data_IF_604031776470
#
_entry.id   IF_604031776470
#
_cell.length_a   1.000
_cell.length_b   1.000
_cell.length_c   1.000
_cell.angle_alpha   90.00
_cell.angle_beta   90.00
_cell.angle_gamma   90.00
#
_symmetry.space_group_name_H-M   'P 1'
#
loop_
_entity.id
_entity.type
_entity.pdbx_description
1 polymer ?
#
# COMPACT_ATOMS: atom_id res chain seq x y z
N UNK A 1 -9.84 15.18 21.38
CA UNK A 1 -8.25 14.30 21.69
C UNK A 1 -7.91 13.73 20.49
N UNK A 2 -8.34 13.72 19.68
CA UNK A 2 -7.82 13.71 18.19
C UNK A 2 -7.05 14.48 17.51
N UNK A 3 -7.63 15.91 17.64
CA UNK A 3 -6.58 16.58 17.20
C UNK A 3 -5.41 17.12 17.67
N UNK A 4 -5.30 16.73 19.39
CA UNK A 4 -3.91 17.00 20.17
C UNK A 4 -3.06 15.56 19.83
N UNK A 5 -3.54 14.22 19.82
CA UNK A 5 -3.05 14.03 19.26
C UNK A 5 -1.95 13.67 17.86
N UNK A 6 -3.43 14.24 17.09
CA UNK A 6 -2.23 14.48 15.63
C UNK A 6 -1.58 16.07 15.60
N UNK A 7 -1.32 16.97 16.66
CA UNK A 7 -0.44 17.77 16.80
C UNK A 7 0.37 17.21 17.31
N UNK A 8 0.76 16.47 18.25
CA UNK A 8 1.92 15.55 18.67
C UNK A 8 2.45 14.82 17.94
N UNK A 9 1.74 13.79 17.01
CA UNK A 9 2.37 12.96 15.91
C UNK A 9 2.87 13.97 14.86
N UNK A 10 2.49 15.16 14.29
CA UNK A 10 3.12 15.88 13.26
C UNK A 10 3.91 16.54 14.40
N UNK A 11 4.34 17.12 15.45
CA UNK A 11 5.37 17.63 16.05
C UNK A 11 6.50 16.69 16.26
N UNK A 12 6.62 15.02 16.48
CA UNK A 12 7.37 14.48 16.14
C UNK A 12 8.00 13.58 14.99
N UNK A 13 7.25 13.75 13.92
CA UNK A 13 7.23 13.76 12.46
C UNK A 13 8.69 14.83 12.27
N UNK A 14 7.88 15.74 12.41
CA UNK A 14 8.82 17.45 12.22
C UNK A 14 10.17 17.73 13.08
N UNK A 15 9.80 16.75 14.45
CA UNK A 15 11.26 16.91 15.18
C UNK A 15 12.39 16.77 14.76
N UNK A 16 13.64 18.06 14.55
CA UNK A 16 14.87 17.77 13.53
C UNK A 16 14.06 17.36 12.58
N UNK A 17 13.30 17.94 11.59
CA UNK A 17 12.93 17.61 10.18
C UNK A 17 13.93 18.94 9.73
N UNK A 18 14.81 18.32 8.43
CA UNK A 18 15.40 19.32 7.96
C UNK A 18 15.00 19.48 6.38
N UNK A 19 14.97 20.99 5.97
CA UNK A 19 15.14 20.99 4.74
C UNK A 19 16.13 20.50 3.83
N UNK A 20 16.02 19.38 3.10
CA UNK A 20 16.91 18.66 2.68
C UNK A 20 17.09 18.72 1.29
N UNK A 21 18.55 19.32 0.59
CA UNK A 21 18.50 18.72 -0.61
C UNK A 21 17.91 18.25 -1.67
N UNK A 22 17.52 17.44 -2.47
CA UNK A 22 16.80 16.45 -3.20
C UNK A 22 17.73 15.20 -3.12
N UNK A 23 17.31 14.19 -2.74
CA UNK A 23 17.63 13.05 -2.16
C UNK A 23 17.25 11.95 -3.32
N UNK A 24 18.08 11.21 -4.25
CA UNK A 24 17.77 10.56 -4.99
C UNK A 24 17.79 9.00 -4.86
N UNK A 25 17.82 8.64 -3.21
CA UNK A 25 17.58 7.87 -2.79
C UNK A 25 15.54 7.88 -2.15
N UNK A 26 15.29 8.84 -1.88
CA UNK A 26 13.84 8.70 -1.38
C UNK A 26 13.17 7.62 -1.03
N UNK A 27 13.00 6.82 -2.32
CA UNK A 27 11.78 5.56 -2.16
C UNK A 27 12.82 4.28 -1.72
N UNK A 28 14.51 4.03 -1.42
CA UNK A 28 15.07 3.30 -0.70
C UNK A 28 14.37 2.27 0.30
N UNK A 29 15.27 1.50 0.82
CA UNK A 29 14.20 0.58 1.77
C UNK A 29 14.25 1.14 2.72
N UNK A 30 15.52 2.23 3.16
CA UNK A 30 15.35 3.13 4.38
C UNK A 30 14.28 3.78 4.88
N UNK A 31 13.97 4.79 3.97
CA UNK A 31 13.32 5.50 3.74
C UNK A 31 11.42 4.94 3.52
N UNK A 32 11.23 4.30 2.71
CA UNK A 32 9.93 3.61 2.56
C UNK A 32 9.69 2.75 3.95
N UNK A 33 10.61 2.42 4.47
CA UNK A 33 9.99 1.54 5.81
C UNK A 33 10.02 2.82 7.08
N UNK A 34 10.35 4.03 7.37
CA UNK A 34 10.04 4.92 8.01
C UNK A 34 8.59 5.30 7.90
N UNK A 35 8.25 5.44 6.17
CA UNK A 35 6.92 6.25 6.21
C UNK A 35 6.23 5.20 5.98
N UNK A 36 6.34 3.86 5.86
CA UNK A 36 5.40 2.82 6.43
C UNK A 36 4.85 2.27 7.77
N UNK A 37 5.97 3.07 8.59
CA UNK A 37 5.33 2.67 9.90
C UNK A 37 5.04 4.02 10.27
N UNK A 38 5.21 5.75 9.82
CA UNK A 38 3.76 6.24 9.89
C UNK A 38 2.47 5.92 9.35
N UNK A 39 2.57 5.47 7.77
CA UNK A 39 0.99 5.10 7.35
C UNK A 39 0.51 4.02 8.73
N UNK A 40 1.26 3.25 9.26
CA UNK A 40 0.64 2.28 10.39
C UNK A 40 0.18 3.05 11.39
N UNK A 41 0.80 3.92 12.12
CA UNK A 41 0.22 4.89 13.02
C UNK A 41 -1.32 5.43 12.43
N UNK A 42 -0.84 5.90 11.14
CA UNK A 42 -2.40 6.42 10.49
C UNK A 42 -3.59 5.63 10.57
N UNK A 43 -3.27 4.20 10.21
CA UNK A 43 -4.23 3.54 9.78
C UNK A 43 -5.17 3.04 11.72
N UNK A 44 -3.68 2.90 12.32
CA UNK A 44 -4.55 2.69 13.64
C UNK A 44 -5.23 4.07 14.05
N UNK A 45 -4.80 4.96 13.86
CA UNK A 45 -5.37 6.49 14.23
C UNK A 45 -7.01 6.02 13.45
N UNK A 46 -7.04 6.23 12.36
CA UNK A 46 -8.70 5.86 11.54
C UNK A 46 -9.49 4.40 12.17
N UNK A 47 -8.85 3.37 12.99
CA UNK A 47 -9.34 2.56 13.89
C UNK A 47 -9.87 3.14 14.92
N UNK A 48 -9.41 4.39 15.37
CA UNK A 48 -9.62 4.95 17.08
C UNK A 48 -10.65 6.36 16.99
N UNK A 49 -10.38 6.88 15.69
CA UNK A 49 -11.18 8.21 15.09
C UNK A 49 -11.87 8.27 14.09
N UNK A 50 -12.92 8.42 14.02
CA UNK A 50 -13.88 8.43 12.40
C UNK A 50 -13.22 9.80 11.90
N UNK A 51 -12.78 10.64 12.43
CA UNK A 51 -12.27 12.00 11.78
C UNK A 51 -10.80 11.77 10.84
N UNK A 52 -10.34 10.77 11.35
CA UNK A 52 -8.83 10.30 10.53
C UNK A 52 -9.46 9.27 9.10
N UNK A 53 -10.49 9.43 8.94
CA UNK A 53 -10.90 8.31 7.76
C UNK A 53 -10.11 8.78 6.70
N UNK A 54 -9.86 9.45 6.36
CA UNK A 54 -8.94 9.98 5.37
C UNK A 54 -7.03 9.38 5.39
N UNK A 55 -7.02 9.89 6.24
CA UNK A 55 -5.74 9.54 7.19
C UNK A 55 -5.28 7.83 6.93
N UNK A 56 -6.47 7.39 7.33
CA UNK A 56 -6.68 5.79 7.13
C UNK A 56 -6.41 5.39 5.42
N UNK A 57 -7.68 5.81 4.56
CA UNK A 57 -7.42 5.75 2.94
C UNK A 57 -5.83 6.48 2.12
N UNK A 58 -5.07 7.30 2.72
CA UNK A 58 -4.05 8.07 2.32
C UNK A 58 -3.03 7.05 2.77
N UNK A 59 -2.77 6.19 3.88
CA UNK A 59 -1.99 5.45 4.34
C UNK A 59 -1.90 4.21 3.92
N UNK A 60 -3.00 3.41 3.65
CA UNK A 60 -2.86 2.55 2.67
C UNK A 60 -3.15 2.19 1.30
N UNK A 61 -3.77 3.96 0.60
CA UNK A 61 -3.01 3.61 -0.68
C UNK A 61 -0.95 3.94 -0.89
N UNK A 62 -0.52 4.26 0.35
CA UNK A 62 0.66 4.37 0.48
C UNK A 62 0.97 3.01 0.76
N UNK A 63 0.52 2.36 0.90
CA UNK A 63 1.08 0.58 1.43
C UNK A 63 0.82 -0.42 -0.42
N UNK A 64 0.12 0.11 -0.80
CA UNK A 64 -0.12 -0.16 -2.45
C UNK A 64 0.43 0.33 -3.32
N UNK A 65 0.55 1.61 -2.79
CA UNK A 65 1.96 2.22 -4.20
C UNK A 65 3.25 1.27 -3.72
N UNK A 66 4.01 1.31 -2.41
CA UNK A 66 4.97 0.94 -2.05
C UNK A 66 4.81 -0.43 -2.73
N UNK A 67 4.11 -1.25 -2.79
CA UNK A 67 3.67 -2.85 -3.30
C UNK A 67 4.11 -3.04 -4.49
N UNK A 68 3.20 -1.66 -5.43
CA UNK A 68 3.40 -1.91 -6.62
C UNK A 68 5.00 -1.34 -7.00
N UNK A 69 5.20 -0.16 -6.42
CA UNK A 69 6.89 0.55 -6.89
C UNK A 69 7.34 -0.89 -6.47
N UNK A 70 7.69 -1.42 -5.61
CA UNK A 70 8.64 -2.58 -5.05
C UNK A 70 8.26 -3.56 -6.11
N UNK A 71 7.56 -3.98 -6.84
CA UNK A 71 7.01 -5.43 -7.78
C UNK A 71 7.61 -4.66 -8.81
N UNK A 72 7.80 -4.00 -9.80
CA UNK A 72 8.11 -3.26 -10.94
C UNK A 72 9.39 -2.83 -10.76
N UNK A 73 10.47 -2.57 -9.85
CA UNK A 73 11.87 -2.29 -9.44
C UNK A 73 12.34 -3.60 -9.32
N UNK A 74 12.02 -4.61 -8.14
CA UNK A 74 11.87 -5.99 -8.54
C UNK A 74 12.34 -6.57 -10.21
N UNK A 75 10.79 -6.41 -10.70
CA UNK A 75 10.97 -6.92 -12.25
C UNK A 75 11.80 -6.45 -12.90
N UNK A 76 12.39 -5.05 -13.41
CA UNK A 76 13.38 -4.36 -13.69
C UNK A 76 14.96 -4.67 -13.74
N UNK A 77 15.14 -4.89 -12.45
CA UNK A 77 16.61 -5.09 -11.55
C UNK A 77 17.05 -6.55 -11.35
N UNK A 78 16.21 -7.67 -11.27
CA UNK A 78 16.43 -9.05 -11.04
C UNK A 78 15.93 -10.06 -12.13
N UNK A 79 17.14 -10.26 -12.77
CA UNK A 79 17.06 -12.15 -13.22
C UNK A 79 16.16 -12.92 -12.71
N UNK A 80 15.48 -13.44 -13.27
CA UNK A 80 14.97 -14.89 -12.68
C UNK A 80 13.58 -14.04 -11.76
N UNK A 81 12.98 -12.99 -12.04
CA UNK A 81 12.41 -12.38 -10.81
C UNK A 81 11.15 -12.86 -10.60
N UNK A 82 10.29 -13.99 -11.21
CA UNK A 82 9.46 -14.98 -11.22
C UNK A 82 9.76 -15.85 -10.13
N UNK A 83 11.19 -16.42 -10.25
CA UNK A 83 11.14 -17.40 -9.41
C UNK A 83 11.33 -17.48 -7.85
N UNK A 84 10.23 -18.32 -7.74
CA UNK A 84 10.02 -17.98 -5.72
C UNK A 84 8.98 -16.95 -5.53
N UNK A 85 8.37 -16.66 -6.85
CA UNK A 85 7.54 -15.22 -6.29
C UNK A 85 6.63 -15.55 -5.54
N UNK A 86 5.93 -16.36 -5.27
CA UNK A 86 4.62 -16.33 -4.33
C UNK A 86 4.80 -16.76 -3.30
N UNK A 87 5.81 -17.94 -3.44
CA UNK A 87 6.79 -18.46 -1.85
C UNK A 87 7.10 -17.68 -1.35
N UNK A 88 7.60 -15.96 -2.10
CA UNK A 88 8.03 -14.75 -1.15
C UNK A 88 6.86 -14.12 -0.11
N UNK A 89 5.68 -14.03 -1.32
CA UNK A 89 4.70 -13.55 -0.74
C UNK A 89 3.61 -14.20 -0.09
N UNK A 90 3.35 -15.85 0.26
CA UNK A 90 3.12 -16.40 1.00
C UNK A 90 3.47 -16.16 2.44
N UNK A 91 5.06 -16.27 2.63
CA UNK A 91 5.45 -15.91 4.02
C UNK A 91 5.92 -15.12 4.38
N UNK A 92 5.71 -13.46 3.45
CA UNK A 92 5.78 -12.30 3.56
C UNK A 92 4.58 -11.69 3.99
N UNK A 93 3.52 -12.35 3.63
CA UNK A 93 2.01 -11.31 3.79
C UNK A 93 1.04 -12.27 4.12
N UNK A 94 0.88 -13.64 3.63
CA UNK A 94 -0.21 -14.86 4.30
C UNK A 94 0.32 -14.92 5.36
N UNK A 95 1.37 -15.86 5.40
CA UNK A 95 1.55 -16.09 6.80
C UNK A 95 1.39 -15.48 8.23
N UNK A 96 2.12 -14.28 8.10
CA UNK A 96 1.60 -13.32 8.78
C UNK A 96 -0.07 -12.67 9.37
N UNK A 97 -0.60 -12.55 8.16
CA UNK A 97 -2.19 -12.59 8.46
C UNK A 97 -2.50 -14.14 8.71
N UNK A 98 -2.41 -14.87 8.41
CA UNK A 98 -3.46 -16.33 8.64
C UNK A 98 -3.07 -16.07 10.33
N UNK A 99 -1.85 -16.04 10.71
CA UNK A 99 -1.26 -16.26 12.42
C UNK A 99 -2.11 -15.30 12.99
N UNK A 100 -2.19 -14.07 12.70
CA UNK A 100 -3.10 -12.98 13.23
C UNK A 100 -4.61 -13.54 13.04
N UNK A 101 -4.85 -14.00 12.08
CA UNK A 101 -6.70 -14.40 12.04
C UNK A 101 -6.46 -15.55 12.91
N UNK A 102 -6.19 -16.25 13.20
CA UNK A 102 -6.46 -17.67 14.21
C UNK A 102 -6.26 -16.71 16.03
N UNK A 103 -5.25 -15.92 15.96
CA UNK A 103 -4.75 -14.52 17.65
C UNK A 103 -6.69 -13.82 17.31
N UNK A 104 -7.02 -13.41 16.04
CA UNK A 104 -8.40 -13.25 16.32
C UNK A 104 -9.57 -14.25 16.77
N UNK A 105 -9.39 -15.07 15.89
CA UNK A 105 -10.51 -15.83 16.07
C UNK A 105 -10.57 -16.36 17.27
N UNK A 106 -9.61 -17.12 18.35
CA UNK A 106 -9.47 -16.98 19.61
C UNK A 106 -9.70 -15.74 20.56
N UNK A 107 -9.62 -14.53 20.42
CA UNK A 107 -9.56 -13.64 21.12
C UNK A 107 -11.32 -13.52 21.19
N UNK A 108 -11.73 -13.49 19.79
CA UNK A 108 -13.54 -14.06 19.39
C UNK A 108 -14.27 -14.97 20.50
N UNK A 109 -13.70 -16.01 20.08
CA UNK A 109 -14.69 -16.92 20.79
C UNK A 109 -13.75 -17.31 22.45
N UNK A 110 -13.18 -16.26 22.94
CA UNK A 110 -13.17 -17.06 24.84
C UNK A 110 -13.16 -15.45 25.36
N UNK A 111 -13.01 -14.38 24.59
CA UNK A 111 -12.90 -12.87 25.44
C UNK A 111 -14.55 -12.60 25.04
N UNK A 112 -15.00 -12.75 23.97
CA UNK A 112 -15.99 -11.91 23.30
C UNK A 112 -17.50 -13.41 23.20
N UNK A 113 -17.21 -14.24 23.68
CA UNK A 113 -18.05 -15.60 23.39
C UNK A 113 -18.55 -15.65 21.99
N UNK A 114 -18.56 -15.65 21.22
CA UNK A 114 -18.63 -15.63 20.09
C UNK A 114 -18.24 -16.95 19.70
N UNK A 115 -19.52 -17.45 19.13
CA UNK A 115 -19.39 -19.25 18.21
C UNK A 115 -19.25 -18.58 16.80
N UNK A 116 -18.54 -19.77 16.51
CA UNK A 116 -17.97 -19.84 14.95
C UNK A 116 -18.16 -21.33 14.26
N UNK A 117 -18.79 -21.80 13.39
CA UNK A 117 -18.70 -22.84 12.26
C UNK A 117 -17.33 -23.03 11.65
N UNK A 118 -16.89 -24.63 11.66
CA UNK A 118 -15.70 -24.59 11.09
C UNK A 118 -15.24 -24.16 9.29
N UNK A 119 -16.79 -24.06 9.11
CA UNK A 119 -16.80 -23.53 7.80
C UNK A 119 -16.32 -21.60 7.85
N UNK A 120 -17.10 -21.05 9.22
CA UNK A 120 -16.82 -19.44 8.79
C UNK A 120 -15.01 -19.39 8.94
N UNK A 121 -14.72 -19.97 10.17
CA UNK A 121 -13.44 -20.02 10.53
C UNK A 121 -12.15 -20.56 9.27
N UNK A 122 -12.46 -21.71 8.55
CA UNK A 122 -11.92 -21.72 7.25
C UNK A 122 -11.66 -20.83 6.19
N UNK A 123 -12.95 -20.42 6.09
CA UNK A 123 -13.57 -19.39 4.64
C UNK A 123 -12.54 -17.84 5.73
N UNK A 124 -12.71 -17.55 6.77
CA UNK A 124 -11.88 -16.46 7.24
C UNK A 124 -10.74 -16.40 6.86
N UNK A 125 -9.97 -17.54 6.50
CA UNK A 125 -8.46 -17.52 5.93
C UNK A 125 -8.32 -16.70 4.57
N UNK A 126 -9.81 -16.78 3.84
CA UNK A 126 -9.81 -16.24 2.08
C UNK A 126 -10.37 -15.07 1.92
N UNK A 127 -11.14 -14.92 2.88
CA UNK A 127 -12.50 -13.53 2.82
C UNK A 127 -12.01 -12.81 3.63
N UNK A 128 -11.50 -12.65 4.66
CA UNK A 128 -11.39 -12.02 6.18
C UNK A 128 -12.66 -11.59 6.63
N UNK A 129 -13.57 -12.59 6.84
CA UNK A 129 -14.79 -12.17 7.22
C UNK A 129 -15.01 -12.34 8.67
N UNK A 130 -13.62 -12.74 9.25
CA UNK A 130 -13.92 -12.94 10.96
C UNK A 130 -12.44 -11.45 11.02
N UNK A 131 -11.82 -11.68 10.76
CA UNK A 131 -10.72 -9.89 10.97
C UNK A 131 -10.96 -9.34 9.44
N UNK A 132 -12.06 -8.30 9.76
CA UNK A 132 -11.95 -7.56 8.83
C UNK A 132 -11.24 -6.24 8.16
N UNK A 133 -10.24 -6.30 8.73
CA UNK A 133 -9.53 -5.46 8.97
C UNK A 133 -7.83 -6.26 7.57
N UNK A 134 -8.57 -7.41 7.58
CA UNK A 134 -7.77 -8.06 6.87
C UNK A 134 -7.54 -7.87 5.07
N UNK A 135 -8.97 -7.41 5.34
CA UNK A 135 -9.52 -7.21 3.24
C UNK A 135 -8.01 -6.35 2.53
N UNK A 136 -7.28 -5.85 3.32
CA UNK A 136 -6.32 -5.15 2.67
C UNK A 136 -5.31 -6.19 1.85
N UNK A 137 -5.04 -7.60 2.90
CA UNK A 137 -4.23 -8.64 2.13
C UNK A 137 -4.62 -9.21 1.52
N UNK A 138 -5.88 -9.21 1.51
CA UNK A 138 -6.77 -9.88 0.23
C UNK A 138 -6.76 -9.54 -1.43
N UNK A 139 -6.39 -8.15 -0.59
CA UNK A 139 -6.87 -6.94 -2.19
C UNK A 139 -5.17 -6.96 -2.43
N UNK A 140 -4.39 -7.12 -1.98
CA UNK A 140 -2.58 -7.28 -1.76
C UNK A 140 -2.61 -8.78 -3.21
N UNK A 141 -2.90 -9.27 -2.23
CA UNK A 141 -2.52 -10.94 -3.12
C UNK A 141 -3.26 -10.84 -4.50
N UNK A 142 -4.59 -10.30 -4.49
CA UNK A 142 -5.43 -10.16 -5.77
C UNK A 142 -4.36 -9.06 -6.66
N UNK A 143 -3.89 -7.63 -6.40
CA UNK A 143 -3.26 -6.99 -7.45
C UNK A 143 -1.81 -7.67 -7.41
N UNK A 144 -1.33 -8.82 -6.72
CA UNK A 144 0.16 -9.72 -7.05
C UNK A 144 -0.03 -10.44 -7.87
N UNK A 145 -1.60 -11.13 -7.60
CA UNK A 145 -1.94 -12.18 -9.07
C UNK A 145 -2.08 -11.43 -9.83
N UNK A 146 -2.56 -9.82 -10.51
CA UNK A 146 -2.71 -9.28 -11.58
C UNK A 146 -1.43 -9.09 -12.44
N UNK A 147 -0.46 -8.83 -11.25
CA UNK A 147 1.02 -8.06 -11.57
C UNK A 147 1.10 -9.52 -12.37
N UNK A 148 1.25 -10.46 -11.46
CA UNK A 148 2.07 -11.61 -12.04
C UNK A 148 1.96 -12.58 -13.19
N UNK A 149 0.63 -12.08 -13.55
CA UNK A 149 -0.05 -12.86 -15.02
C UNK A 149 0.59 -11.93 -15.71
N UNK A 150 0.24 -10.56 -15.49
CA UNK A 150 -0.14 -10.06 -16.97
C UNK A 150 2.21 -9.97 -17.46
N UNK A 151 2.95 -9.68 -16.58
CA UNK A 151 4.59 -9.03 -16.73
C UNK A 151 5.02 -11.14 -16.93
N UNK A 152 4.39 -12.06 -16.10
CA UNK A 152 5.20 -12.98 -16.43
C UNK A 152 4.82 -13.72 -18.06
N UNK A 153 3.80 -13.37 -18.13
CA UNK A 153 3.31 -14.31 -19.47
C UNK A 153 3.21 -13.05 -21.08
N UNK A 154 2.78 -12.27 -20.67
CA UNK A 154 2.61 -11.49 -21.88
C UNK A 154 4.17 -11.29 -22.50
N UNK A 155 4.31 -11.19 -23.52
CA UNK A 155 5.36 -11.06 -24.00
C UNK A 155 5.45 -10.11 -24.79
N UNK A 156 5.42 -8.96 -24.32
CA UNK A 156 5.11 -7.00 -25.07
C UNK A 156 5.88 -6.57 -24.32
N UNK A 157 5.85 -4.86 -24.51
CA UNK A 157 6.50 -3.64 -23.81
C UNK A 157 6.01 -3.48 -22.54
N UNK A 158 7.14 -3.42 -21.69
CA UNK A 158 6.43 -2.73 -20.17
C UNK A 158 5.75 -1.79 -20.21
N UNK A 159 5.51 -0.84 -21.36
CA UNK A 159 4.17 0.33 -21.04
C UNK A 159 3.13 -0.37 -21.40
N UNK A 160 3.05 -1.36 -22.80
CA UNK A 160 1.94 -1.98 -22.64
C UNK A 160 1.70 -2.90 -21.88
N UNK A 161 2.21 -3.33 -21.14
CA UNK A 161 2.19 -4.61 -19.74
C UNK A 161 1.43 -3.26 -18.55
N UNK A 162 1.94 -2.44 -18.33
CA UNK A 162 1.18 -1.57 -17.21
C UNK A 162 0.09 -0.96 -17.44
N UNK A 163 -0.23 -1.00 -18.69
CA UNK A 163 -1.56 -0.17 -19.23
C UNK A 163 -2.70 -0.82 -19.17
N UNK A 164 -2.42 -2.59 -19.12
CA UNK A 164 -3.02 -3.61 -19.20
C UNK A 164 -3.23 -4.09 -17.84
N UNK A 165 -2.56 -3.96 -16.91
CA UNK A 165 -2.52 -4.05 -15.22
C UNK A 165 -3.08 -2.95 -14.64
N UNK A 166 -3.23 -1.60 -15.32
CA UNK A 166 -4.22 -0.64 -15.18
C UNK A 166 -5.59 -0.95 -15.46
N UNK A 167 -5.60 -1.27 -16.64
CA UNK A 167 -7.22 -1.93 -16.76
C UNK A 167 -7.81 -2.83 -15.69
N UNK A 168 -6.85 -3.77 -16.26
CA UNK A 168 -7.39 -4.86 -14.99
C UNK A 168 -7.71 -4.39 -13.51
N UNK A 169 -6.98 -3.61 -12.97
CA UNK A 169 -7.01 -2.65 -11.48
C UNK A 169 -8.36 -2.30 -12.14
N UNK A 170 -8.58 -0.83 -12.65
CA UNK A 170 -9.81 -0.62 -13.24
C UNK A 170 -11.13 -1.79 -12.84
N UNK A 171 -11.26 -3.16 -13.93
CA UNK A 171 -12.19 -3.85 -13.69
C UNK A 171 -12.24 -4.74 -12.59
N UNK A 172 -11.27 -4.80 -11.47
CA UNK A 172 -11.44 -5.00 -10.27
C UNK A 172 -12.03 -4.04 -9.53
N UNK A 173 -11.99 -2.40 -9.04
CA UNK A 173 -12.93 -1.60 -8.86
C UNK A 173 -14.53 -1.70 -9.26
N UNK A 174 -14.68 -1.75 -10.85
CA UNK A 174 -15.76 -2.06 -11.41
C UNK A 174 -16.48 -3.10 -10.24
N UNK A 175 -15.79 -4.34 -10.59
CA UNK A 175 -16.80 -5.88 -10.29
C UNK A 175 -16.85 -5.93 -8.29
N UNK A 176 -16.13 -5.05 -7.57
CA UNK A 176 -15.74 -4.99 -6.48
C UNK A 176 -17.24 -3.95 -5.99
N UNK A 177 -17.34 -3.38 -6.83
CA UNK A 177 -18.58 -2.04 -6.59
C UNK A 177 -19.96 -2.67 -7.01
N UNK A 178 -19.86 -3.67 -7.95
CA UNK A 178 -20.75 -4.52 -8.97
C UNK A 178 -21.60 -5.28 -7.77
N UNK A 179 -20.82 -5.78 -6.99
CA UNK A 179 -20.75 -6.88 -6.09
C UNK A 179 -21.31 -6.42 -5.05
N UNK A 180 -20.91 -4.98 -4.77
CA UNK A 180 -21.30 -4.85 -3.13
C UNK A 180 -20.32 -4.60 -2.25
N UNK A 181 -19.24 -4.71 -2.51
CA UNK A 181 -18.06 -4.88 -1.00
C UNK A 181 -18.20 -3.70 -0.80
N UNK A 182 -17.59 -3.23 -0.09
CA UNK A 182 -17.90 -1.71 1.06
C UNK A 182 -16.79 -1.16 0.52
N UNK A 183 -16.80 0.34 0.26
CA UNK A 183 -15.91 0.92 -0.24
C UNK A 183 -14.37 1.10 -0.25
N UNK A 184 -14.10 0.52 1.48
CA UNK A 184 -12.21 0.51 1.69
C UNK A 184 -11.80 -0.76 0.54
N UNK A 185 -12.45 -1.33 -0.13
CA UNK A 185 -11.67 -2.46 -1.02
C UNK A 185 -11.64 -2.12 -2.05
N UNK A 186 -11.94 -1.04 -2.54
CA UNK A 186 -11.17 -0.53 -3.70
C UNK A 186 -10.98 0.92 -3.90
N UNK A 187 -11.34 2.07 -2.36
CA UNK A 187 -10.85 3.51 -3.02
C UNK A 187 -9.62 3.33 -2.85
N UNK A 188 -8.67 2.60 -2.40
CA UNK A 188 -7.04 2.81 -2.02
C UNK A 188 -5.92 1.92 -3.30
N UNK A 189 -7.06 1.23 -3.92
CA UNK A 189 -6.26 0.32 -5.02
C UNK A 189 -5.22 1.17 -5.92
N UNK A 190 -5.61 2.23 -6.51
CA UNK A 190 -5.19 3.22 -7.45
C UNK A 190 -3.61 3.03 -6.85
N UNK A 191 -3.16 3.53 -6.21
CA UNK A 191 -2.10 3.46 -5.66
C UNK A 191 -0.69 2.33 -5.81
N UNK A 192 -1.54 1.49 -6.04
CA UNK A 192 -0.72 0.19 -6.81
C UNK A 192 -0.59 0.13 -7.85
N UNK A 193 -1.10 0.83 -9.09
CA UNK A 193 -0.99 1.40 -10.41
C UNK A 193 -0.08 2.54 -10.17
N UNK A 194 -0.15 3.25 -9.66
CA UNK A 194 0.79 4.57 -9.76
C UNK A 194 2.37 3.92 -9.43
N UNK A 195 2.42 3.07 -8.25
CA UNK A 195 3.67 2.29 -7.80
C UNK A 195 3.78 2.29 -8.97
N UNK A 196 4.04 1.13 -9.94
CA UNK A 196 3.89 0.93 -11.08
C UNK A 196 4.65 1.50 -11.91
N UNK A 197 4.04 2.49 -12.24
CA UNK A 197 4.12 3.88 -13.01
C UNK A 197 5.90 4.36 -12.73
N UNK A 198 5.19 4.61 -11.29
CA UNK A 198 6.31 5.34 -11.00
C UNK A 198 7.74 4.99 -11.05
N UNK A 199 7.62 3.51 -10.48
CA UNK A 199 8.88 2.42 -10.25
C UNK A 199 9.46 2.22 -12.27
N UNK A 200 8.57 2.29 -13.02
CA UNK A 200 8.81 2.67 -14.84
C UNK A 200 9.52 3.48 -15.17
N UNK A 201 8.77 5.03 -14.71
CA UNK A 201 9.13 6.34 -14.74
C UNK A 201 10.35 6.81 -14.51
N UNK A 202 10.72 6.37 -13.13
CA UNK A 202 11.35 6.66 -12.05
C UNK A 202 12.46 8.15 -12.42
N UNK A 203 13.23 7.43 -13.49
CA UNK A 203 14.27 8.76 -13.97
C UNK A 203 13.66 10.07 -14.43
N UNK A 204 12.28 10.47 -15.48
CA UNK A 204 11.88 10.68 -15.61
C UNK A 204 11.23 12.15 -14.41
N UNK A 205 10.71 11.19 -13.75
CA UNK A 205 10.00 11.91 -12.64
C UNK A 205 10.62 12.61 -11.55
N UNK A 206 12.10 12.04 -11.44
CA UNK A 206 13.11 12.54 -10.64
C UNK A 206 13.44 13.93 -11.05
N UNK A 207 13.69 14.01 -12.49
CA UNK A 207 13.74 15.10 -13.11
C UNK A 207 13.08 16.33 -13.13
N UNK A 208 11.60 15.52 -13.02
CA UNK A 208 10.31 16.92 -13.09
C UNK A 208 10.80 17.21 -11.66
N UNK A 209 10.02 16.39 -10.54
CA UNK A 209 10.43 16.96 -8.93
C UNK A 209 11.88 17.60 -8.53
N UNK A 210 12.80 17.43 -9.05
CA UNK A 210 14.29 17.63 -9.20
C UNK A 210 14.08 19.61 -9.39
N UNK A 211 13.17 19.87 -10.27
CA UNK A 211 13.06 20.75 -11.56
C UNK A 211 11.97 21.89 -10.50
N UNK A 212 10.73 21.47 -10.35
CA UNK A 212 10.16 22.22 -9.39
C UNK A 212 10.57 22.48 -7.98
N UNK A 213 11.79 21.44 -7.18
CA UNK A 213 12.31 21.94 -5.99
C UNK A 213 13.16 23.24 -6.46
N UNK A 214 13.55 23.08 -7.19
CA UNK A 214 14.66 24.14 -7.77
C UNK A 214 13.89 25.27 -8.03
N UNK A 215 12.67 25.57 -8.40
CA UNK A 215 11.79 26.74 -9.35
C UNK A 215 11.29 27.02 -7.23
N UNK A 216 10.71 25.99 -6.57
CA UNK A 216 10.05 26.58 -5.30
C UNK A 216 11.23 26.92 -4.49
N UNK A 217 12.52 26.71 -4.17
CA UNK A 217 13.46 27.08 -3.95
C UNK A 217 13.90 28.97 -3.96
N UNK A 218 13.97 29.10 -5.40
CA UNK A 218 14.41 30.20 -5.85
C UNK A 218 12.97 31.11 -5.87
N UNK A 219 11.50 30.78 -5.68
CA UNK A 219 10.63 31.42 -5.08
C UNK A 219 10.57 31.95 -4.03
N UNK A 220 10.91 31.31 -2.78
CA UNK A 220 11.03 31.50 -1.44
C UNK A 220 12.13 32.49 -1.25
N UNK A 221 12.86 32.34 -1.78
CA UNK A 221 14.35 33.32 -1.76
C UNK A 221 14.18 34.76 -2.05
N UNK A 222 13.21 34.69 -3.34
CA UNK A 222 12.64 36.37 -3.57
C UNK A 222 11.50 36.71 -3.29
N UNK A 223 10.88 36.23 -2.26
CA UNK A 223 10.17 36.41 -1.22
C UNK A 223 10.42 36.69 -0.14
N UNK A 224 11.27 36.75 0.01
CA UNK A 224 12.20 36.91 1.81
C UNK A 224 13.02 38.11 1.59
N UNK A 225 13.35 39.08 0.85
CA UNK A 225 13.97 39.91 0.58
C UNK A 225 12.42 40.93 0.28
#
# INVERSE_FOLDING_TARGET
MFYIITIIFLAIILYKSKLVEWNKEYLDKKYTNCIKGICAVMVVMNHMFEEARLWGILAVAMFFFYSGYGLMQGYCNKENYFKGFWKKRIKKVLLPFWITNVIYILVYIFVKNNSYTASEIILSFFNASIMTTGWYIIAAIIMYAIFYIVFKYLKTSNTKKIILNMILIFCYIILARFVGCKSWWYTSILGFGLGLIWAYKKSSIDKLCKQYIYIYKHMFVYCTI
#
